data_IF_777631402921
#
_entry.id   IF_777631402921
#
_cell.length_a   1.000
_cell.length_b   1.000
_cell.length_c   1.000
_cell.angle_alpha   90.00
_cell.angle_beta   90.00
_cell.angle_gamma   90.00
#
_symmetry.space_group_name_H-M   'P 1'
#
loop_
_entity.id
_entity.type
_entity.pdbx_description
1 polymer ?
#
# COMPACT_ATOMS: atom_id res chain seq x y z
N UNK A 1 7.63 30.29 -47.11
CA UNK A 1 8.24 29.27 -45.67
C UNK A 1 6.98 28.82 -45.41
N UNK A 2 7.16 27.33 -45.76
CA UNK A 2 5.86 26.54 -45.00
C UNK A 2 6.62 26.45 -43.95
N UNK A 3 5.56 26.48 -42.49
CA UNK A 3 5.20 26.04 -41.06
C UNK A 3 4.89 24.51 -41.65
N UNK A 4 6.37 23.60 -41.09
CA UNK A 4 6.00 22.35 -41.03
C UNK A 4 5.36 22.65 -39.43
N UNK A 5 4.58 21.43 -39.68
CA UNK A 5 3.45 20.61 -38.04
C UNK A 5 4.53 20.37 -37.35
N UNK A 6 4.77 21.04 -36.23
CA UNK A 6 5.83 20.59 -34.94
C UNK A 6 4.49 19.42 -34.81
N UNK A 7 5.43 17.86 -34.81
CA UNK A 7 4.72 16.94 -34.35
C UNK A 7 4.58 16.76 -32.91
N UNK A 8 3.35 17.30 -31.82
CA UNK A 8 3.72 17.61 -31.07
C UNK A 8 3.08 15.80 -30.34
N UNK A 9 3.04 14.61 -31.51
CA UNK A 9 2.85 13.12 -30.77
C UNK A 9 3.81 12.50 -29.79
N UNK A 10 4.96 12.94 -30.13
CA UNK A 10 5.66 12.40 -28.86
C UNK A 10 6.08 12.89 -27.53
N UNK A 11 5.23 14.04 -27.52
CA UNK A 11 5.11 14.70 -26.47
C UNK A 11 3.79 14.51 -25.14
N UNK A 12 2.78 14.45 -26.03
CA UNK A 12 1.34 13.69 -25.72
C UNK A 12 1.75 12.18 -25.10
N UNK A 13 2.30 11.34 -25.98
CA UNK A 13 2.29 9.88 -25.43
C UNK A 13 3.31 9.76 -24.06
N UNK A 14 4.46 10.61 -23.64
CA UNK A 14 4.95 10.65 -22.85
C UNK A 14 4.01 11.36 -21.26
N UNK A 15 3.56 11.94 -21.39
CA UNK A 15 2.90 12.48 -20.18
C UNK A 15 2.01 11.58 -19.40
N UNK A 16 1.50 10.00 -20.33
CA UNK A 16 1.13 8.88 -19.84
C UNK A 16 1.54 8.29 -19.24
N UNK A 17 2.85 8.40 -19.08
CA UNK A 17 4.01 7.37 -17.72
C UNK A 17 3.97 8.08 -16.49
N UNK A 18 3.35 9.53 -16.55
CA UNK A 18 3.58 9.58 -14.75
C UNK A 18 2.69 8.91 -14.43
N UNK A 19 2.83 8.31 -13.31
CA UNK A 19 2.28 7.40 -12.27
C UNK A 19 0.92 8.38 -11.34
N UNK A 20 -0.07 7.60 -11.29
CA UNK A 20 -1.57 8.22 -10.67
C UNK A 20 -1.00 9.08 -9.27
N UNK A 21 -0.83 10.60 -9.14
CA UNK A 21 -0.37 10.97 -8.16
C UNK A 21 -1.20 12.43 -8.03
N UNK A 22 -2.66 12.20 -7.58
CA UNK A 22 -3.49 13.00 -7.25
C UNK A 22 -3.98 13.59 -5.76
N UNK A 23 -3.26 14.38 -4.89
CA UNK A 23 -3.26 14.78 -3.56
C UNK A 23 -4.77 15.15 -3.41
N UNK A 24 -5.09 14.67 -2.22
CA UNK A 24 -6.53 15.22 -2.18
C UNK A 24 -6.19 16.90 -1.45
N UNK A 25 -7.02 17.52 -2.05
CA UNK A 25 -7.12 19.06 -1.84
C UNK A 25 -6.54 19.57 -0.79
N UNK A 26 -6.67 19.34 0.62
CA UNK A 26 -6.28 18.99 1.85
C UNK A 26 -4.27 19.25 1.86
N UNK A 27 -3.92 18.48 1.19
CA UNK A 27 -2.54 18.11 0.88
C UNK A 27 -1.80 18.63 -0.34
N UNK A 28 -2.71 19.92 -0.94
CA UNK A 28 -2.08 20.89 -2.08
C UNK A 28 -1.94 22.40 -1.79
N UNK A 29 -1.56 21.68 -0.35
CA UNK A 29 -0.96 23.30 0.24
C UNK A 29 0.70 23.36 0.42
N UNK A 30 0.76 24.63 0.29
CA UNK A 30 2.43 24.48 0.40
C UNK A 30 3.25 23.96 1.90
N UNK A 31 2.57 23.89 2.91
CA UNK A 31 3.33 23.38 4.02
C UNK A 31 3.15 22.00 3.85
N UNK A 32 2.91 21.31 2.64
CA UNK A 32 3.25 19.97 2.30
C UNK A 32 3.93 19.22 2.15
N UNK A 33 4.94 18.40 2.70
CA UNK A 33 6.04 17.83 2.57
C UNK A 33 5.65 16.63 1.49
N UNK A 34 6.13 16.55 0.56
CA UNK A 34 6.56 15.29 -0.11
C UNK A 34 7.95 14.54 -0.31
N UNK A 35 7.12 12.73 -0.15
CA UNK A 35 7.97 12.09 -0.18
C UNK A 35 8.05 10.77 -1.39
N UNK A 36 8.66 10.30 -1.36
CA UNK A 36 9.02 8.87 -2.04
C UNK A 36 10.03 7.62 -1.85
N UNK A 37 9.44 6.85 -1.62
CA UNK A 37 9.69 5.24 -1.05
C UNK A 37 9.58 3.95 -1.96
N UNK A 38 10.43 2.95 -2.08
CA UNK A 38 9.97 2.06 -2.27
C UNK A 38 10.53 0.93 -2.01
N UNK A 39 9.10 0.09 -1.36
CA UNK A 39 9.00 -0.99 -0.38
C UNK A 39 8.66 -1.71 -0.85
N UNK A 40 9.38 -3.67 -0.88
CA UNK A 40 9.69 -4.93 -1.77
C UNK A 40 8.72 -4.21 -3.07
N UNK A 41 9.72 -3.69 -4.19
CA UNK A 41 8.55 -3.45 -5.36
C UNK A 41 8.23 -2.30 -5.80
N UNK A 42 6.58 -2.04 -4.61
CA UNK A 42 5.88 -1.12 -5.12
C UNK A 42 6.58 0.21 -4.21
N UNK A 43 5.92 1.41 -5.37
CA UNK A 43 6.76 2.98 -5.33
C UNK A 43 5.29 3.71 -4.83
N UNK A 44 5.90 4.11 -3.49
CA UNK A 44 4.50 5.27 -3.06
C UNK A 44 5.19 6.59 -2.99
N UNK A 45 4.79 7.61 -3.55
CA UNK A 45 4.53 9.10 -3.11
C UNK A 45 3.42 9.84 -1.53
N UNK A 46 4.46 9.84 -0.81
CA UNK A 46 3.70 10.54 0.18
C UNK A 46 3.48 11.44 0.30
N UNK A 47 2.26 12.41 0.73
CA UNK A 47 2.19 13.72 1.06
C UNK A 47 1.56 13.86 2.60
N UNK A 48 2.66 15.05 3.55
CA UNK A 48 2.35 14.88 4.32
C UNK A 48 2.01 16.82 4.63
N UNK A 49 0.92 16.89 5.72
CA UNK A 49 0.82 17.86 6.33
C UNK A 49 0.09 17.53 7.82
N UNK A 50 1.24 18.10 8.57
CA UNK A 50 0.78 18.54 10.22
C UNK A 50 1.30 16.82 10.91
N UNK A 51 0.76 15.98 11.16
CA UNK A 51 0.15 15.04 11.67
C UNK A 51 -0.80 13.78 10.92
N UNK A 52 -1.05 14.25 9.56
CA UNK A 52 -1.51 13.66 8.55
C UNK A 52 -0.90 13.17 7.20
N UNK A 53 -1.09 11.89 6.78
CA UNK A 53 -0.52 11.89 5.64
C UNK A 53 -1.65 10.71 4.73
N UNK A 54 -1.15 10.88 3.36
CA UNK A 54 -1.54 10.24 2.12
C UNK A 54 -0.55 9.66 1.14
N UNK A 55 -0.65 8.55 1.19
CA UNK A 55 0.38 7.64 0.47
C UNK A 55 -0.22 6.62 -1.18
N UNK A 56 0.39 7.32 -1.96
CA UNK A 56 -0.16 6.74 -3.05
C UNK A 56 0.85 6.15 -3.83
N UNK A 57 0.21 4.84 -4.45
CA UNK A 57 1.27 3.74 -4.84
C UNK A 57 1.24 4.64 -6.33
N UNK A 58 2.81 4.15 -7.28
CA UNK A 58 2.44 5.13 -8.67
C UNK A 58 2.57 4.07 -9.28
N UNK A 59 3.82 2.89 -8.86
CA UNK A 59 3.80 2.30 -10.24
C UNK A 59 3.05 1.12 -9.95
N UNK A 60 3.20 0.42 -11.84
CA UNK A 60 1.85 -0.57 -11.71
C UNK A 60 2.34 -2.14 -10.92
N UNK A 61 1.10 -2.67 -10.27
CA UNK A 61 1.06 -3.66 -9.52
C UNK A 61 0.28 -4.96 -9.84
N UNK A 62 0.11 -5.82 -10.54
CA UNK A 62 -0.65 -7.08 -10.53
C UNK A 62 -1.89 -7.25 -9.40
N UNK A 63 -2.75 -7.03 -9.33
CA UNK A 63 -3.56 -7.09 -8.53
C UNK A 63 -3.57 -7.56 -7.24
N UNK A 64 -2.90 -6.63 -6.27
CA UNK A 64 -2.35 -6.67 -4.60
C UNK A 64 -3.11 -7.07 -4.12
N UNK A 65 -3.06 -7.69 -3.11
CA UNK A 65 -4.34 -7.69 -1.67
C UNK A 65 -4.03 -6.46 -0.80
N UNK A 66 -5.05 -5.82 -0.55
CA UNK A 66 -5.05 -4.62 0.49
C UNK A 66 -4.29 -4.88 1.56
N UNK A 67 -4.39 -5.71 1.98
CA UNK A 67 -3.64 -6.16 3.56
C UNK A 67 -1.67 -5.93 3.09
N UNK A 68 -1.36 -6.17 2.12
CA UNK A 68 -0.22 -6.14 1.80
C UNK A 68 0.13 -4.92 1.10
N UNK A 69 -0.54 -4.00 0.52
CA UNK A 69 -0.14 -2.74 0.35
C UNK A 69 -0.66 -2.32 1.78
N UNK A 70 -1.35 -1.83 2.53
CA UNK A 70 -1.14 -1.06 3.63
C UNK A 70 -0.29 -1.31 4.70
N UNK A 71 0.58 -3.02 4.79
CA UNK A 71 2.01 -3.16 5.10
C UNK A 71 2.90 -2.69 4.57
N UNK A 72 3.35 -2.48 3.07
CA UNK A 72 4.36 -2.09 2.51
C UNK A 72 4.00 0.13 2.91
N UNK A 73 3.19 0.20 2.74
CA UNK A 73 2.66 1.51 3.19
C UNK A 73 2.76 2.35 4.19
N UNK A 74 2.84 1.17 5.39
CA UNK A 74 2.86 1.14 6.80
C UNK A 74 4.63 2.03 6.69
N UNK A 75 5.86 0.75 6.29
CA UNK A 75 6.90 1.35 6.26
C UNK A 75 7.30 2.23 5.51
N UNK A 76 6.53 2.52 4.47
CA UNK A 76 7.12 3.77 3.98
C UNK A 76 7.23 5.00 4.75
N UNK A 77 6.11 5.03 4.68
CA UNK A 77 5.37 6.29 5.43
C UNK A 77 6.11 6.71 6.49
N UNK A 78 6.35 5.18 7.38
CA UNK A 78 7.52 5.59 8.83
C UNK A 78 8.22 5.98 8.32
N UNK A 79 9.59 5.32 7.15
CA UNK A 79 10.72 5.44 7.15
C UNK A 79 11.11 6.94 6.08
N UNK A 80 10.16 7.11 5.71
CA UNK A 80 9.88 8.72 5.01
C UNK A 80 9.79 10.00 5.63
N UNK A 81 8.72 9.36 6.72
CA UNK A 81 8.28 10.98 7.84
C UNK A 81 9.21 10.82 8.90
N UNK A 82 10.00 9.60 9.62
CA UNK A 82 10.66 9.53 10.78
C UNK A 82 9.68 9.60 11.72
N UNK A 83 8.60 9.36 11.44
CA UNK A 83 7.41 9.26 12.68
C UNK A 83 6.30 7.89 12.87
N UNK A 84 6.38 7.26 13.70
CA UNK A 84 5.16 5.99 13.83
C UNK A 84 3.73 7.06 12.96
N UNK A 85 2.98 5.56 12.46
CA UNK A 85 1.92 5.89 12.36
C UNK A 85 1.16 5.71 13.93
N UNK A 86 0.25 6.53 13.90
CA UNK A 86 -0.62 5.78 15.48
C UNK A 86 -1.30 5.10 14.79
N UNK A 87 -1.16 3.63 15.99
CA UNK A 87 -2.39 2.79 16.24
C UNK A 87 -3.26 3.09 15.60
N UNK A 88 -4.55 1.91 14.92
CA UNK A 88 -5.72 2.11 14.21
C UNK A 88 -6.07 2.92 13.19
N UNK A 89 -4.69 4.15 12.73
CA UNK A 89 -5.37 5.05 11.82
C UNK A 89 -5.26 4.82 10.55
N UNK A 90 -3.96 3.63 10.20
CA UNK A 90 -3.61 3.48 8.78
C UNK A 90 -5.09 3.19 8.30
N UNK A 91 -5.71 3.30 7.14
CA UNK A 91 -6.54 2.63 6.07
C UNK A 91 -6.40 3.22 4.86
N UNK A 92 -7.60 2.15 3.87
CA UNK A 92 -7.58 2.78 2.60
C UNK A 92 -7.25 1.63 1.55
N UNK A 93 -7.56 1.79 0.78
CA UNK A 93 -7.43 1.02 -0.87
C UNK A 93 -5.47 0.38 -1.52
N UNK A 94 -5.81 -0.14 -2.19
CA UNK A 94 -4.27 -0.78 -3.10
C UNK A 94 -4.11 0.47 -3.63
N UNK A 95 -4.45 1.40 -3.97
CA UNK A 95 -4.24 2.90 -5.03
C UNK A 95 -3.41 3.96 -4.00
N UNK A 96 -4.27 4.33 -3.00
CA UNK A 96 -4.53 5.14 -2.03
C UNK A 96 -4.32 4.88 -0.66
N UNK A 97 -3.52 5.12 0.59
CA UNK A 97 -3.58 4.98 2.13
C UNK A 97 -3.45 6.18 2.71
N UNK A 98 -4.08 6.26 3.83
CA UNK A 98 -4.15 7.41 5.09
C UNK A 98 -3.77 6.97 6.27
N UNK A 99 -3.17 7.95 6.80
CA UNK A 99 -2.67 7.72 8.10
C UNK A 99 -2.62 8.67 8.58
N UNK A 100 -2.92 9.18 10.26
CA UNK A 100 -2.04 10.06 11.28
C UNK A 100 -0.85 9.41 11.83
N UNK A 101 0.27 10.48 11.48
CA UNK A 101 1.48 10.29 12.63
C UNK A 101 1.77 10.56 13.83
N UNK A 102 1.99 9.93 14.74
CA UNK A 102 2.37 10.32 16.25
C UNK A 102 3.45 10.91 15.98
N UNK A 103 4.49 12.14 15.29
CA UNK A 103 5.88 12.73 15.73
C UNK A 103 6.08 13.20 16.74
N UNK A 104 5.48 13.05 17.48
CA UNK A 104 5.59 13.75 19.59
C UNK A 104 5.48 12.79 20.30
N UNK A 105 6.09 11.54 20.39
CA UNK A 105 5.81 10.35 20.79
C UNK A 105 6.61 10.20 21.92
N UNK A 106 6.81 10.50 23.35
CA UNK A 106 6.70 8.77 24.36
C UNK A 106 5.90 7.93 23.77
N UNK A 107 5.83 7.06 22.82
CA UNK A 107 4.80 5.98 22.72
C UNK A 107 5.19 4.57 23.59
N UNK A 108 4.24 4.39 24.21
CA UNK A 108 4.35 2.98 25.26
C UNK A 108 4.65 2.15 24.33
N UNK A 109 4.99 0.75 24.70
CA UNK A 109 5.94 0.10 23.67
C UNK A 109 4.52 -0.47 23.01
N UNK A 110 4.65 -0.71 21.48
CA UNK A 110 4.08 -1.57 20.46
C UNK A 110 3.36 -2.56 21.13
N UNK A 111 1.88 -3.18 21.34
CA UNK A 111 1.68 -4.73 21.99
C UNK A 111 2.39 -5.45 21.31
N UNK A 112 3.13 -6.72 21.52
CA UNK A 112 3.44 -7.35 20.31
C UNK A 112 2.50 -7.65 19.59
N UNK A 113 3.29 -8.10 18.26
CA UNK A 113 2.60 -8.48 17.24
C UNK A 113 1.60 -9.54 17.34
N UNK A 114 0.37 -9.92 17.24
CA UNK A 114 -0.72 -11.16 17.77
C UNK A 114 -0.20 -12.00 16.74
N UNK A 115 0.60 -12.72 17.18
CA UNK A 115 1.17 -14.26 16.39
C UNK A 115 -0.56 -14.88 16.84
N UNK A 116 -1.24 -15.44 15.68
CA UNK A 116 -2.30 -16.38 15.90
C UNK A 116 -1.73 -17.74 14.97
N UNK A 117 -1.79 -18.83 15.62
CA UNK A 117 -1.48 -19.90 15.19
C UNK A 117 -2.91 -20.16 14.18
N UNK A 118 -2.67 -20.75 13.33
CA UNK A 118 -4.17 -20.87 12.85
C UNK A 118 -3.95 -22.46 12.37
N UNK A 119 -4.90 -23.07 12.78
CA UNK A 119 -5.27 -24.85 12.24
C UNK A 119 -6.36 -24.92 10.89
N UNK A 120 -5.66 -25.55 9.93
CA UNK A 120 -6.57 -25.26 8.55
C UNK A 120 -6.60 -26.89 8.36
N UNK A 121 -8.21 -26.86 8.10
CA UNK A 121 -8.95 -28.11 7.28
C UNK A 121 -8.72 -27.74 5.92
N UNK A 122 -8.27 -28.59 5.35
CA UNK A 122 -8.30 -29.00 3.62
C UNK A 122 -9.49 -29.63 3.53
N UNK A 123 -10.55 -29.02 2.27
CA UNK A 123 -11.03 -29.51 1.91
C UNK A 123 -10.76 -30.30 0.34
N UNK A 124 -10.54 -31.38 0.07
CA UNK A 124 -9.77 -32.00 -0.89
C UNK A 124 -10.70 -32.93 -1.87
N UNK A 125 -11.05 -32.58 -3.40
CA UNK A 125 -11.37 -33.34 -3.91
C UNK A 125 -10.63 -34.06 -4.95
N UNK A 126 -10.70 -35.69 -4.99
CA UNK A 126 -10.14 -36.06 -6.06
C UNK A 126 -10.52 -35.75 -7.49
N UNK A 127 -9.64 -35.22 -8.32
CA UNK A 127 -10.23 -35.10 -9.97
C UNK A 127 -9.94 -36.26 -10.86
N UNK A 128 -11.07 -36.89 -10.63
CA UNK A 128 -10.74 -37.91 -12.09
C UNK A 128 -10.04 -37.95 -13.43
N UNK A 129 -10.47 -35.97 -13.81
CA UNK A 129 -10.44 -35.72 -15.19
C UNK A 129 -8.20 -34.95 -15.17
N UNK A 130 -8.11 -34.56 -14.22
CA UNK A 130 -6.57 -34.61 -13.64
C UNK A 130 -5.49 -35.26 -13.09
N UNK A 131 -5.56 -36.76 -12.70
CA UNK A 131 -5.58 -38.09 -12.11
C UNK A 131 -4.35 -37.33 -10.41
N UNK A 132 -5.29 -36.03 -10.36
CA UNK A 132 -4.51 -34.81 -9.12
C UNK A 132 -5.61 -34.64 -7.77
N UNK A 133 -5.11 -34.45 -6.41
CA UNK A 133 -5.93 -33.86 -5.48
C UNK A 133 -6.12 -32.31 -6.32
N UNK A 134 -7.19 -31.98 -5.89
CA UNK A 134 -7.53 -30.47 -6.05
C UNK A 134 -7.93 -30.30 -4.66
N UNK A 135 -7.25 -28.89 -4.00
CA UNK A 135 -7.97 -28.83 -2.95
C UNK A 135 -9.32 -27.48 -3.56
N UNK A 136 -10.06 -27.91 -2.87
CA UNK A 136 -11.34 -27.00 -3.60
C UNK A 136 -11.12 -25.55 -2.38
N UNK A 137 -11.17 -25.82 -0.87
CA UNK A 137 -11.47 -25.28 -0.03
C UNK A 137 -9.93 -24.90 0.91
N UNK A 138 -9.97 -23.98 1.85
CA UNK A 138 -8.80 -24.43 2.79
C UNK A 138 -9.75 -23.52 3.91
N UNK A 139 -10.28 -23.95 5.37
CA UNK A 139 -11.21 -23.17 6.57
C UNK A 139 -10.10 -23.27 7.28
N UNK A 140 -9.73 -21.94 7.87
CA UNK A 140 -8.49 -22.05 8.84
C UNK A 140 -9.42 -21.26 10.37
N UNK A 141 -9.08 -22.14 11.42
CA UNK A 141 -9.77 -21.46 12.33
C UNK A 141 -8.64 -21.34 13.43
N UNK A 142 -8.78 -19.97 14.62
CA UNK A 142 -7.44 -19.63 15.41
C UNK A 142 -7.31 -20.80 16.41
N UNK A 143 -6.33 -20.93 16.90
CA UNK A 143 -6.08 -21.96 17.63
C UNK A 143 -5.52 -21.68 19.06
N UNK A 144 -6.21 -20.45 19.39
CA UNK A 144 -5.57 -19.12 20.46
C UNK A 144 -3.86 -18.61 20.59
N UNK A 145 -3.74 -17.75 21.02
CA UNK A 145 -2.91 -17.05 20.80
C UNK A 145 -2.00 -17.64 22.15
N UNK A 146 -0.65 -18.10 22.11
CA UNK A 146 0.64 -18.21 22.45
C UNK A 146 0.87 -16.90 23.63
N UNK A 147 0.65 -17.35 24.64
CA UNK A 147 1.58 -16.01 25.14
C UNK A 147 2.94 -16.32 25.47
#
# INVERSE_FOLDING_TARGET
>A
MPLRPLSLLPFALSALLAGCDSPSPEFRSKDTRTYEATVQGATFKIHRREDWVESYRVNFEALPSVSSVLRRAKIAIEQSTGCPIREGSLSGDQGIQRAQLNCNSDLPPVPPPIRVDLDCELQDEWSADEDRVVLQNIECTPIAARQ
#
